data_IF_516025799372
#
_entry.id   IF_516025799372
#
_cell.length_a   1.000
_cell.length_b   1.000
_cell.length_c   1.000
_cell.angle_alpha   90.00
_cell.angle_beta   90.00
_cell.angle_gamma   90.00
#
_symmetry.space_group_name_H-M   'P 1'
#
loop_
_entity.id
_entity.type
_entity.pdbx_description
1 polymer ?
#
# COMPACT_ATOMS: atom_id res chain seq x y z
N UNK A 1 4.32 3.00 17.21
CA UNK A 1 3.95 4.09 17.16
C UNK A 1 4.93 5.33 16.35
N UNK A 2 4.48 5.61 15.17
CA UNK A 2 5.24 6.47 14.72
C UNK A 2 5.35 8.21 15.07
N UNK A 3 6.22 8.72 14.84
CA UNK A 3 6.06 10.20 15.16
C UNK A 3 4.86 10.98 14.25
N UNK A 4 4.47 11.77 14.77
CA UNK A 4 3.58 12.78 14.53
C UNK A 4 4.00 13.60 13.55
N UNK A 5 5.61 14.09 13.26
CA UNK A 5 6.23 14.53 11.84
C UNK A 5 5.52 13.39 11.01
N UNK A 6 6.07 12.77 11.27
CA UNK A 6 6.27 11.18 10.16
C UNK A 6 4.80 11.36 9.64
N UNK A 7 4.23 10.47 10.89
CA UNK A 7 2.83 10.98 10.33
C UNK A 7 2.19 12.17 9.32
N UNK A 8 2.50 13.54 9.71
CA UNK A 8 1.95 14.45 8.89
C UNK A 8 2.92 14.57 7.75
N UNK A 9 4.00 14.22 7.83
CA UNK A 9 4.69 14.51 6.34
C UNK A 9 4.12 13.01 5.16
N UNK A 10 4.18 12.28 5.52
CA UNK A 10 3.82 10.37 4.83
C UNK A 10 2.15 10.32 4.54
N UNK A 11 1.25 11.02 5.37
CA UNK A 11 0.27 11.09 5.29
C UNK A 11 -0.04 11.36 3.93
N UNK A 12 0.06 12.59 2.97
CA UNK A 12 -0.19 13.05 1.81
C UNK A 12 0.26 11.97 0.76
N UNK A 13 1.45 10.91 0.53
CA UNK A 13 2.04 10.10 -0.16
C UNK A 13 1.20 8.51 0.31
N UNK A 14 0.94 8.48 1.13
CA UNK A 14 0.76 7.40 1.98
C UNK A 14 -0.83 6.92 1.22
N UNK A 15 -1.69 7.87 1.27
CA UNK A 15 -3.22 7.75 0.28
C UNK A 15 -3.26 7.88 -0.95
N UNK A 16 -2.04 8.93 -1.68
CA UNK A 16 -2.04 8.66 -2.74
C UNK A 16 -1.42 7.40 -3.58
N UNK A 17 -0.60 6.48 -2.87
CA UNK A 17 -0.28 5.40 -2.67
C UNK A 17 -0.70 3.91 -3.14
N UNK A 18 -2.44 4.36 -2.56
CA UNK A 18 -3.02 3.19 -2.52
C UNK A 18 -3.87 3.35 -3.28
N UNK A 19 -4.29 4.73 -4.04
CA UNK A 19 -4.83 5.77 -5.28
C UNK A 19 -4.36 4.82 -7.07
N UNK A 20 -3.06 4.89 -6.56
CA UNK A 20 -1.85 4.85 -7.89
C UNK A 20 -0.43 4.14 -7.57
N UNK A 21 -0.97 2.26 -6.81
CA UNK A 21 0.25 2.06 -6.30
C UNK A 21 1.49 1.64 -7.08
N UNK A 22 1.83 1.93 -8.53
CA UNK A 22 3.01 2.59 -8.70
C UNK A 22 3.92 3.55 -8.06
N UNK A 23 3.11 4.80 -7.62
CA UNK A 23 3.82 5.25 -6.76
C UNK A 23 4.84 4.78 -5.12
N UNK A 24 4.43 3.65 -4.85
CA UNK A 24 4.73 2.82 -3.66
C UNK A 24 6.36 3.49 -3.91
N UNK A 25 7.34 3.81 -4.76
CA UNK A 25 8.53 4.08 -4.31
C UNK A 25 9.02 5.42 -3.78
N UNK A 26 8.28 6.13 -3.88
CA UNK A 26 8.20 7.90 -3.39
C UNK A 26 8.72 7.58 -2.15
N UNK A 27 8.28 7.48 -1.01
CA UNK A 27 8.96 7.09 0.29
C UNK A 27 10.27 6.10 0.41
N UNK A 28 10.54 6.00 -0.65
CA UNK A 28 12.26 5.44 -0.31
C UNK A 28 13.31 6.01 -1.00
N UNK A 29 12.91 7.25 -1.95
CA UNK A 29 13.96 8.30 -3.04
C UNK A 29 13.15 9.92 -2.59
N UNK A 30 11.96 9.75 -2.16
CA UNK A 30 11.61 11.79 -2.54
C UNK A 30 11.82 11.95 -0.82
N UNK A 31 12.92 13.06 -0.59
CA UNK A 31 13.12 13.48 0.80
C UNK A 31 12.14 14.20 1.69
N UNK A 32 11.07 14.33 1.02
CA UNK A 32 9.62 15.05 2.04
C UNK A 32 8.80 13.96 2.35
N UNK A 33 9.09 12.86 1.86
CA UNK A 33 8.04 11.81 2.39
C UNK A 33 8.42 10.63 2.75
N UNK A 34 10.58 10.70 2.97
CA UNK A 34 11.21 9.24 3.06
C UNK A 34 11.58 9.26 4.66
N UNK A 35 10.42 8.59 5.20
CA UNK A 35 10.29 8.22 6.72
C UNK A 35 9.58 6.85 7.03
N UNK A 36 10.00 6.21 7.84
CA UNK A 36 9.28 4.97 8.79
C UNK A 36 7.57 5.13 8.53
N UNK A 37 6.65 5.88 8.71
CA UNK A 37 5.37 6.10 8.40
C UNK A 37 5.48 5.75 6.24
N UNK A 38 5.66 6.30 5.79
CA UNK A 38 5.41 6.47 4.23
C UNK A 38 6.04 4.89 3.92
N UNK A 39 7.30 4.20 4.17
CA UNK A 39 8.05 3.24 4.19
C UNK A 39 6.44 1.95 4.31
N UNK A 40 6.26 2.40 5.30
CA UNK A 40 4.92 0.99 6.07
C UNK A 40 3.93 0.96 4.72
N UNK A 41 3.47 2.12 4.59
CA UNK A 41 2.24 2.06 3.56
C UNK A 41 2.68 1.83 2.17
N UNK A 42 4.24 2.50 1.58
CA UNK A 42 4.66 1.61 0.31
C UNK A 42 4.34 0.60 0.11
N UNK A 43 5.10 -0.73 1.27
CA UNK A 43 5.17 -1.86 1.10
C UNK A 43 3.54 -2.18 1.16
N UNK A 44 2.71 -1.86 1.64
CA UNK A 44 1.28 -2.14 1.40
C UNK A 44 1.24 -1.75 -0.08
N UNK A 45 1.38 -0.85 -0.51
CA UNK A 45 0.86 -0.72 -1.76
C UNK A 45 1.13 -1.12 -3.22
N UNK A 46 3.41 -1.36 -2.67
CA UNK A 46 3.50 -2.26 -3.61
C UNK A 46 2.94 -3.64 -3.76
N UNK A 47 2.42 -4.34 -1.86
CA UNK A 47 1.97 -5.67 -2.11
C UNK A 47 0.70 -6.09 -3.27
N UNK A 48 0.14 -4.99 -2.75
CA UNK A 48 -1.35 -4.43 -4.02
C UNK A 48 -0.77 -4.47 -5.77
N UNK A 49 0.52 -4.23 -5.96
CA UNK A 49 0.38 -3.94 -6.91
C UNK A 49 1.00 -4.66 -7.69
N UNK A 50 1.87 -6.03 -6.42
CA UNK A 50 2.44 -6.97 -7.48
C UNK A 50 1.20 -7.97 -7.68
N UNK A 51 0.19 -8.07 -6.27
CA UNK A 51 -1.14 -8.87 -6.32
C UNK A 51 -2.05 -8.48 -7.81
N UNK A 52 -2.06 -7.00 -8.28
CA UNK A 52 -2.82 -6.96 -9.49
C UNK A 52 -1.77 -7.42 -10.64
N UNK A 53 -0.30 -7.47 -10.84
CA UNK A 53 0.60 -7.98 -11.48
C UNK A 53 0.24 -9.14 -11.99
N UNK A 54 0.28 -10.26 -10.64
CA UNK A 54 -0.27 -11.87 -10.46
C UNK A 54 -1.51 -11.91 -11.17
N UNK A 55 -2.10 -11.02 -10.76
CA UNK A 55 -3.54 -11.43 -11.58
C UNK A 55 -3.65 -11.59 -13.13
N UNK A 56 -2.82 -10.14 -13.19
CA UNK A 56 -3.01 -9.87 -14.80
C UNK A 56 -2.78 -11.35 -15.72
N UNK A 57 -1.16 -11.75 -14.70
CA UNK A 57 -0.40 -13.18 -15.54
C UNK A 57 -1.41 -13.92 -15.84
N UNK A 58 -1.80 -14.33 -14.23
CA UNK A 58 -3.42 -15.66 -14.06
C UNK A 58 -4.68 -15.55 -14.94
N UNK A 59 -4.93 -14.93 -15.63
CA UNK A 59 -6.21 -13.79 -16.09
C UNK A 59 -6.38 -15.28 -17.30
N UNK A 60 -6.60 -15.75 -17.91
CA UNK A 60 -6.82 -16.79 -18.42
C UNK A 60 -8.19 -17.39 -18.61
N UNK A 61 -9.33 -16.98 -17.56
CA UNK A 61 -10.92 -16.36 -17.26
C UNK A 61 -11.07 -15.48 -16.78
N UNK A 62 -12.14 -14.78 -16.90
CA UNK A 62 -12.59 -13.63 -16.05
C UNK A 62 -12.95 -14.21 -14.68
N UNK A 63 -13.03 -14.97 -13.97
CA UNK A 63 -13.20 -15.27 -12.61
C UNK A 63 -11.76 -15.07 -11.45
N UNK A 64 -10.64 -14.92 -12.28
CA UNK A 64 -9.38 -14.48 -11.39
C UNK A 64 -8.89 -13.57 -10.91
N UNK A 65 -9.61 -12.23 -12.55
CA UNK A 65 -9.47 -10.92 -12.23
C UNK A 65 -10.62 -10.46 -11.64
N UNK A 66 -12.02 -10.80 -11.23
CA UNK A 66 -13.05 -10.34 -10.68
C UNK A 66 -12.37 -10.85 -8.95
N UNK A 67 -11.97 -12.11 -8.76
CA UNK A 67 -11.73 -12.11 -6.82
C UNK A 67 -10.53 -11.23 -7.19
N UNK A 68 -9.28 -10.79 -7.53
CA UNK A 68 -8.25 -10.56 -7.45
C UNK A 68 -8.81 -8.69 -7.48
N UNK A 69 -9.79 -8.98 -8.26
CA UNK A 69 -10.08 -7.08 -8.36
C UNK A 69 -10.67 -6.43 -7.17
N UNK A 70 -11.79 -7.50 -6.39
CA UNK A 70 -12.72 -7.24 -5.20
C UNK A 70 -11.22 -7.59 -4.14
N UNK A 71 -10.87 -8.31 -3.99
CA UNK A 71 -9.63 -8.25 -3.14
C UNK A 71 -8.92 -7.07 -3.03
N UNK A 72 -8.14 -6.81 -4.19
CA UNK A 72 -7.50 -5.38 -4.18
C UNK A 72 -8.66 -4.04 -4.05
N UNK A 73 -9.19 -4.20 -4.28
CA UNK A 73 -10.67 -3.03 -4.20
C UNK A 73 -10.64 -2.81 -2.49
N UNK A 74 -11.03 -3.93 -1.70
CA UNK A 74 -10.87 -4.26 -0.03
C UNK A 74 -9.29 -3.69 0.44
N UNK A 75 -8.42 -3.67 0.09
CA UNK A 75 -7.43 -3.78 0.99
C UNK A 75 -6.80 -2.32 0.28
N UNK A 76 -7.27 -1.71 -0.74
CA UNK A 76 -7.04 -0.15 -0.63
C UNK A 76 -7.81 0.51 0.04
N UNK A 77 -8.89 0.38 0.07
CA UNK A 77 -9.77 1.00 1.47
C UNK A 77 -9.15 0.96 2.95
N UNK A 78 -8.96 -0.33 2.95
CA UNK A 78 -8.50 -1.01 4.66
C UNK A 78 -7.42 0.27 4.41
N UNK A 79 -6.43 0.32 3.57
CA UNK A 79 -4.98 0.55 3.56
C UNK A 79 -5.02 2.11 3.75
N UNK A 80 -5.99 2.90 2.51
CA UNK A 80 -6.45 4.42 2.79
C UNK A 80 -7.19 4.74 4.61
N UNK A 81 -7.79 3.79 4.72
CA UNK A 81 -8.61 3.68 6.05
C UNK A 81 -7.72 4.29 7.38
N UNK A 82 -6.60 3.45 7.34
CA UNK A 82 -5.37 3.31 8.31
C UNK A 82 -4.15 4.54 7.93
N UNK A 83 -3.77 4.76 6.78
CA UNK A 83 -3.59 6.10 6.51
C UNK A 83 -3.94 7.17 6.77
N UNK A 84 -5.13 7.29 6.45
CA UNK A 84 -6.61 8.83 6.85
C UNK A 84 -5.95 8.77 8.75
N UNK A 85 -6.31 7.41 9.06
CA UNK A 85 -6.09 7.58 10.65
C UNK A 85 -4.32 7.75 11.33
N UNK A 86 -3.70 7.88 10.28
CA UNK A 86 -2.07 7.84 10.67
C UNK A 86 -2.03 6.56 11.66
N UNK A 87 -2.50 5.43 11.31
CA UNK A 87 -2.08 4.18 11.67
C UNK A 87 -1.70 3.29 10.64
N UNK A 88 -0.71 2.12 11.57
CA UNK A 88 -0.24 1.25 10.26
C UNK A 88 -0.62 -0.06 10.90
N UNK A 89 -2.06 -0.26 10.56
CA UNK A 89 -2.91 -1.35 10.65
C UNK A 89 -2.49 -2.61 9.00
N UNK A 90 -1.71 -3.64 9.65
CA UNK A 90 -1.51 -4.53 8.58
C UNK A 90 -2.51 -4.95 7.77
N UNK A 91 -2.61 -4.61 6.25
CA UNK A 91 -3.71 -5.52 5.76
C UNK A 91 -4.04 -6.94 5.87
N UNK A 92 -5.29 -7.36 6.04
CA UNK A 92 -5.43 -8.80 6.05
C UNK A 92 -4.47 -9.79 5.33
N UNK A 93 -4.05 -11.11 5.19
CA UNK A 93 -3.76 -11.96 4.28
C UNK A 93 -1.81 -11.61 3.82
N UNK A 94 -1.95 -10.29 3.77
CA UNK A 94 -0.51 -10.00 2.67
C UNK A 94 0.17 -8.92 4.01
N UNK A 95 -0.65 -8.08 5.37
CA UNK A 95 0.15 -7.41 5.84
C UNK A 95 1.51 -7.62 6.61
N UNK A 96 1.85 -9.05 6.97
CA UNK A 96 2.78 -9.48 7.62
C UNK A 96 3.75 -9.99 6.59
N UNK A 97 3.41 -9.22 5.10
CA UNK A 97 4.81 -9.53 4.15
C UNK A 97 5.82 -7.98 3.92
N UNK A 98 7.18 -8.09 4.34
CA UNK A 98 7.51 -7.07 4.31
C UNK A 98 8.72 -7.23 3.86
N UNK A 99 8.53 -6.21 2.44
CA UNK A 99 9.56 -6.57 1.20
C UNK A 99 10.36 -4.81 1.05
N UNK A 100 10.08 -3.96 2.30
CA UNK A 100 10.64 -2.95 2.26
C UNK A 100 11.11 -2.22 3.79
N UNK A 101 11.94 -1.98 3.93
CA UNK A 101 12.82 -2.50 5.23
C UNK A 101 11.84 -0.70 6.28
N UNK A 102 11.58 -1.22 6.81
CA UNK A 102 10.95 0.60 7.26
C UNK A 102 10.79 0.48 9.32
#
# INVERSE_FOLDING_TARGET
MFDQEDVKRGKPIAVIMYIIPILFFLPLVADDYKNPYGKFHANQALLILLMQVVSSILAFTFIVPLIFGIAALIFIILGIISAVNGTSTPLPIIGTINLINH
#
